data_IF_042966323315
#
_entry.id   IF_042966323315
#
_cell.length_a   1.000
_cell.length_b   1.000
_cell.length_c   1.000
_cell.angle_alpha   90.00
_cell.angle_beta   90.00
_cell.angle_gamma   90.00
#
_symmetry.space_group_name_H-M   'P 1'
#
loop_
_entity.id
_entity.type
_entity.pdbx_description
1 polymer ?
#
# COMPACT_ATOMS: atom_id res chain seq x y z
N UNK A 1 -20.84 28.26 -7.10
CA UNK A 1 -20.85 27.25 -6.07
C UNK A 1 -20.20 26.33 -5.47
N UNK A 2 -19.83 26.58 -4.15
CA UNK A 2 -18.85 26.16 -3.52
C UNK A 2 -19.68 24.66 -3.73
N UNK A 3 -19.34 23.29 -4.10
CA UNK A 3 -19.49 22.07 -3.63
C UNK A 3 -19.54 21.99 -2.47
N UNK A 4 -20.87 21.38 -1.48
CA UNK A 4 -20.88 20.88 -0.06
C UNK A 4 -20.08 20.09 0.03
N UNK A 5 -19.20 19.22 1.08
CA UNK A 5 -18.16 18.87 1.03
C UNK A 5 -18.80 17.63 1.73
N UNK A 6 -18.32 16.67 1.40
CA UNK A 6 -18.88 15.48 1.83
C UNK A 6 -18.87 15.17 2.97
N UNK A 7 -19.64 14.55 4.13
CA UNK A 7 -19.26 14.34 5.78
C UNK A 7 -18.43 13.38 6.22
N UNK A 8 -18.82 12.44 5.05
CA UNK A 8 -18.55 11.09 5.62
C UNK A 8 -17.57 10.72 4.15
N UNK A 9 -16.63 10.08 4.37
CA UNK A 9 -16.14 9.42 3.23
C UNK A 9 -14.93 8.00 3.68
N UNK A 10 -14.64 7.41 3.21
CA UNK A 10 -14.00 6.01 3.23
C UNK A 10 -12.84 6.27 1.81
N UNK A 11 -11.92 5.89 2.28
CA UNK A 11 -10.40 5.87 1.61
C UNK A 11 -10.31 4.32 1.51
N UNK A 12 -10.52 3.77 0.55
CA UNK A 12 -9.69 2.40 -0.31
C UNK A 12 -8.74 2.09 -1.79
N UNK A 13 -7.79 2.02 -1.29
CA UNK A 13 -6.71 2.05 -2.61
C UNK A 13 -6.69 3.01 -3.31
N UNK A 14 -6.63 4.64 -2.52
CA UNK A 14 -6.23 5.46 -3.24
C UNK A 14 -7.14 6.41 -3.87
N UNK A 15 -8.50 6.04 -3.60
CA UNK A 15 -10.10 6.21 -3.74
C UNK A 15 -10.52 6.51 -2.98
N UNK A 16 -11.27 7.48 -2.70
CA UNK A 16 -12.32 8.59 -2.15
C UNK A 16 -13.70 7.97 -2.60
N UNK A 17 -14.35 7.03 -1.67
CA UNK A 17 -16.03 6.98 -1.90
C UNK A 17 -16.71 7.25 -0.38
N UNK A 18 -17.97 8.02 -1.14
CA UNK A 18 -18.77 8.59 -0.30
C UNK A 18 -19.49 7.58 0.21
N UNK A 19 -19.62 7.80 1.65
CA UNK A 19 -20.63 6.66 2.41
C UNK A 19 -22.03 7.70 2.70
N UNK A 20 -22.70 6.68 2.67
CA UNK A 20 -24.18 7.30 2.64
C UNK A 20 -24.34 6.73 3.93
N UNK A 21 -24.22 5.16 4.85
CA UNK A 21 -24.43 4.93 5.93
C UNK A 21 -22.81 4.32 6.64
N UNK A 22 -23.10 4.19 8.04
CA UNK A 22 -21.81 3.47 7.97
C UNK A 22 -21.56 3.46 10.00
N UNK A 23 -21.51 1.85 9.91
CA UNK A 23 -21.58 1.44 11.39
C UNK A 23 -20.43 0.54 11.58
N UNK A 24 -19.96 1.13 13.12
CA UNK A 24 -18.88 0.22 13.61
C UNK A 24 -19.28 0.02 15.45
N UNK A 25 -18.66 -0.66 16.11
CA UNK A 25 -19.24 -1.34 17.44
C UNK A 25 -18.03 -1.93 18.05
N UNK A 26 -17.97 -1.84 19.62
CA UNK A 26 -17.02 -2.40 20.12
C UNK A 26 -17.85 -3.31 21.19
N UNK A 27 -18.07 -4.30 21.88
CA UNK A 27 -18.75 -4.87 22.38
C UNK A 27 -17.86 -6.14 23.34
N UNK A 28 -18.83 -6.30 24.78
CA UNK A 28 -17.79 -7.27 25.54
C UNK A 28 -19.48 -7.93 26.00
N UNK A 29 -18.69 -9.30 26.52
CA UNK A 29 -19.44 -9.91 27.17
C UNK A 29 -19.98 -9.78 27.97
N UNK A 30 -21.30 -10.30 28.78
CA UNK A 30 -21.48 -10.05 30.32
C UNK A 30 -21.99 -11.41 30.51
N UNK A 31 -21.47 -11.89 31.76
CA UNK A 31 -21.94 -12.88 32.61
C UNK A 31 -23.40 -12.90 33.17
N UNK A 32 -23.90 -13.99 33.60
CA UNK A 32 -25.47 -14.03 33.79
C UNK A 32 -25.99 -12.88 35.16
N UNK A 33 -24.99 -12.30 35.64
CA UNK A 33 -25.46 -11.04 36.76
C UNK A 33 -24.91 -9.75 36.07
N UNK A 34 -24.40 -9.72 35.11
CA UNK A 34 -24.36 -9.10 33.98
C UNK A 34 -22.77 -8.07 34.31
N UNK A 35 -21.81 -8.89 34.86
CA UNK A 35 -20.51 -8.36 35.18
C UNK A 35 -19.80 -8.65 33.63
N UNK A 36 -18.80 -7.90 33.57
CA UNK A 36 -18.61 -7.61 31.83
C UNK A 36 -17.19 -8.68 31.99
N UNK A 37 -17.38 -9.08 30.84
CA UNK A 37 -16.30 -9.67 30.31
C UNK A 37 -14.65 -8.87 30.18
N UNK A 38 -13.27 -9.04 30.44
CA UNK A 38 -12.43 -8.19 30.60
C UNK A 38 -11.62 -8.02 28.75
N UNK A 39 -12.59 -9.20 28.08
CA UNK A 39 -12.24 -8.67 26.47
C UNK A 39 -13.04 -7.57 26.02
N UNK A 40 -12.81 -6.64 25.45
CA UNK A 40 -13.56 -6.48 24.66
C UNK A 40 -13.43 -6.84 22.81
N UNK A 41 -14.38 -6.72 22.13
CA UNK A 41 -14.11 -7.05 20.71
C UNK A 41 -14.89 -6.25 19.94
N UNK A 42 -14.45 -5.78 18.65
CA UNK A 42 -14.39 -5.29 17.87
C UNK A 42 -15.97 -5.82 16.80
N UNK A 43 -16.76 -5.34 16.45
CA UNK A 43 -17.71 -5.60 15.46
C UNK A 43 -17.55 -5.38 14.30
N UNK A 44 -17.97 -6.25 12.88
CA UNK A 44 -18.45 -6.18 11.54
C UNK A 44 -18.49 -4.57 11.67
N UNK A 45 -17.72 -3.86 10.41
CA UNK A 45 -17.49 -2.81 10.18
C UNK A 45 -18.43 -2.72 8.88
N UNK A 46 -19.71 -2.09 9.12
CA UNK A 46 -20.39 -1.61 7.68
C UNK A 46 -20.70 -0.85 7.43
N UNK A 47 -20.50 -0.51 5.79
CA UNK A 47 -20.32 0.40 5.24
C UNK A 47 -21.83 0.55 3.90
N UNK A 48 -22.23 1.35 3.54
CA UNK A 48 -22.80 1.52 2.65
C UNK A 48 -22.70 2.51 1.90
N UNK A 49 -22.35 2.66 0.36
CA UNK A 49 -21.70 3.15 -0.42
C UNK A 49 -22.53 3.74 -1.80
N UNK A 50 -22.51 4.79 -1.89
CA UNK A 50 -23.04 5.57 -3.42
C UNK A 50 -21.87 5.04 -4.20
N UNK A 51 -22.71 3.89 -5.21
CA UNK A 51 -22.19 2.95 -6.02
C UNK A 51 -21.92 3.60 -7.62
N UNK A 52 -22.71 4.68 -7.44
CA UNK A 52 -23.03 5.29 -9.24
C UNK A 52 -22.08 5.08 -10.29
N UNK A 53 -20.94 5.05 -9.69
CA UNK A 53 -19.59 5.24 -10.49
C UNK A 53 -19.23 3.35 -10.56
N UNK A 54 -19.50 2.82 -11.50
CA UNK A 54 -18.94 1.25 -11.58
C UNK A 54 -17.39 1.20 -11.11
N UNK A 55 -16.92 0.44 -9.77
CA UNK A 55 -15.71 0.52 -9.60
C UNK A 55 -15.75 -1.47 -9.22
N UNK A 56 -15.57 -2.05 -10.26
CA UNK A 56 -15.33 -3.31 -10.07
C UNK A 56 -14.63 -3.85 -9.16
N UNK A 57 -13.01 -3.10 -8.27
CA UNK A 57 -12.53 -3.15 -7.08
C UNK A 57 -13.06 -3.57 -6.03
N UNK A 58 -14.49 -3.22 -5.73
CA UNK A 58 -14.90 -3.63 -4.49
C UNK A 58 -15.37 -5.15 -4.63
N UNK A 59 -16.03 -5.47 -5.32
CA UNK A 59 -16.11 -6.91 -5.87
C UNK A 59 -14.83 -7.81 -6.11
N UNK A 60 -13.96 -7.11 -6.89
CA UNK A 60 -12.64 -8.34 -6.64
C UNK A 60 -12.14 -7.89 -5.20
N UNK A 61 -12.23 -7.03 -4.10
CA UNK A 61 -11.88 -7.36 -3.10
C UNK A 61 -12.87 -8.56 -2.20
N UNK A 62 -14.34 -8.22 -2.32
CA UNK A 62 -14.77 -9.58 -1.77
C UNK A 62 -14.71 -10.78 -2.19
N UNK A 63 -14.35 -11.27 -4.04
CA UNK A 63 -14.07 -12.29 -4.91
C UNK A 63 -12.54 -12.96 -4.46
N UNK A 64 -11.88 -12.06 -3.86
CA UNK A 64 -10.74 -13.02 -3.03
C UNK A 64 -11.02 -13.20 -1.81
N UNK A 65 -10.69 -14.36 -0.97
CA UNK A 65 -11.24 -14.73 0.16
C UNK A 65 -10.26 -14.29 1.33
N UNK A 66 -8.60 -14.23 0.63
CA UNK A 66 -7.31 -14.16 0.99
C UNK A 66 -6.91 -12.38 0.92
N UNK A 67 -7.38 -11.92 0.20
CA UNK A 67 -7.03 -10.26 0.05
C UNK A 67 -7.41 -9.68 1.32
N UNK A 68 -6.61 -8.67 1.65
CA UNK A 68 -6.40 -8.01 2.55
C UNK A 68 -5.78 -6.81 2.42
N UNK A 69 -6.59 -5.45 2.92
CA UNK A 69 -6.64 -4.42 2.41
C UNK A 69 -7.03 -3.49 4.10
N UNK A 70 -6.21 -2.31 4.34
CA UNK A 70 -5.69 -1.01 5.19
C UNK A 70 -7.00 -0.26 4.27
N UNK A 71 -7.73 0.49 5.19
CA UNK A 71 -8.55 1.61 4.95
C UNK A 71 -8.86 2.58 6.04
N UNK A 72 -9.30 3.67 5.87
CA UNK A 72 -9.49 4.62 6.98
C UNK A 72 -11.28 5.06 6.27
N UNK A 73 -12.24 5.62 7.27
CA UNK A 73 -13.03 6.48 7.33
C UNK A 73 -12.49 7.56 7.97
N UNK A 74 -13.63 8.75 7.43
CA UNK A 74 -13.19 10.29 7.97
C UNK A 74 -14.66 11.15 7.73
N UNK A 75 -15.03 11.48 8.98
CA UNK A 75 -16.28 12.13 9.10
C UNK A 75 -15.65 13.86 9.49
N UNK A 76 -16.68 14.71 9.02
CA UNK A 76 -16.32 15.87 9.02
C UNK A 76 -17.47 16.45 9.88
N UNK A 77 -17.39 17.45 10.50
CA UNK A 77 -18.44 18.43 10.59
C UNK A 77 -19.07 19.54 9.61
N UNK A 78 -20.14 20.21 9.31
CA UNK A 78 -20.39 20.73 8.51
C UNK A 78 -19.53 22.01 8.26
N UNK A 79 -18.65 22.18 9.15
CA UNK A 79 -17.84 23.15 9.32
C UNK A 79 -16.38 22.67 8.97
N UNK A 80 -16.51 21.64 7.73
CA UNK A 80 -15.19 21.16 7.73
C UNK A 80 -14.32 20.71 8.61
N UNK A 81 -14.43 20.77 9.91
CA UNK A 81 -13.65 20.35 11.28
C UNK A 81 -13.41 18.70 11.31
N UNK A 82 -12.52 17.93 11.37
CA UNK A 82 -12.73 16.33 11.47
C UNK A 82 -13.37 15.81 12.79
N UNK A 83 -14.62 15.21 12.42
CA UNK A 83 -15.05 14.89 13.79
C UNK A 83 -14.37 13.28 14.36
N UNK A 84 -14.48 12.46 13.44
CA UNK A 84 -14.01 11.44 13.78
C UNK A 84 -12.66 10.77 12.66
N UNK A 85 -12.03 9.81 13.11
CA UNK A 85 -11.39 9.01 11.55
C UNK A 85 -11.63 8.05 12.57
N UNK A 86 -11.76 6.69 11.86
CA UNK A 86 -11.73 5.21 12.09
C UNK A 86 -10.49 4.59 10.96
N UNK A 87 -9.16 3.88 11.22
CA UNK A 87 -8.41 3.39 10.78
C UNK A 87 -9.05 1.68 11.02
N UNK A 88 -9.29 1.51 9.60
CA UNK A 88 -9.37 -0.66 9.27
C UNK A 88 -8.16 -1.31 8.78
N UNK A 89 -8.03 -1.63 9.90
CA UNK A 89 -6.09 -2.53 9.20
C UNK A 89 -6.13 -3.77 8.90
N UNK A 90 -5.47 -4.35 7.82
CA UNK A 90 -5.43 -5.13 7.13
C UNK A 90 -7.33 -6.04 7.54
N UNK A 91 -8.03 -5.38 7.02
CA UNK A 91 -9.49 -6.26 6.57
C UNK A 91 -9.73 -7.23 5.55
N UNK A 92 -10.87 -8.35 5.76
CA UNK A 92 -11.05 -8.73 5.09
C UNK A 92 -12.48 -8.23 4.75
N UNK A 93 -12.98 -8.56 3.57
CA UNK A 93 -14.29 -8.07 3.35
C UNK A 93 -15.06 -9.69 3.32
N UNK A 94 -15.90 -9.47 4.51
CA UNK A 94 -16.74 -10.81 4.86
C UNK A 94 -18.21 -10.60 4.37
N UNK A 95 -18.69 -9.48 3.21
CA UNK A 95 -19.85 -9.60 3.37
C UNK A 95 -20.02 -8.39 1.48
N UNK A 96 -20.58 -8.80 0.41
CA UNK A 96 -20.54 -7.26 -0.42
C UNK A 96 -21.77 -7.62 -0.55
N UNK A 97 -23.35 -6.46 -1.00
CA UNK A 97 -24.39 -7.01 -1.59
C UNK A 97 -24.38 -5.46 -2.24
N UNK A 98 -24.68 -4.76 -3.69
CA UNK A 98 -25.38 -4.35 -4.43
C UNK A 98 -26.66 -4.33 -4.13
N UNK A 99 -27.37 -3.16 -4.62
CA UNK A 99 -28.94 -2.62 -4.43
C UNK A 99 -28.99 -1.48 -5.54
N UNK A 100 -30.09 -2.07 -6.53
CA UNK A 100 -30.05 -1.29 -7.73
C UNK A 100 -31.58 -1.01 -7.65
N UNK A 101 -31.45 0.27 -8.26
CA UNK A 101 -33.21 0.81 -8.44
C UNK A 101 -32.87 1.71 -9.64
N UNK A 102 -33.90 1.92 -10.74
CA UNK A 102 -34.00 3.15 -11.51
C UNK A 102 -34.03 4.21 -10.74
N UNK A 103 -33.04 4.79 -10.25
CA UNK A 103 -33.10 6.20 -9.65
C UNK A 103 -34.05 7.09 -9.46
N UNK A 104 -34.36 8.08 -8.14
CA UNK A 104 -35.70 8.34 -7.63
C UNK A 104 -35.27 9.93 -7.65
N UNK A 105 -36.08 10.48 -8.67
CA UNK A 105 -35.99 12.33 -8.41
C UNK A 105 -35.85 12.88 -7.13
N UNK A 106 -35.77 12.14 -6.20
CA UNK A 106 -36.13 11.97 -4.89
C UNK A 106 -34.15 12.15 -4.21
N UNK A 107 -33.52 12.02 -5.42
CA UNK A 107 -32.01 11.82 -4.49
C UNK A 107 -31.48 10.96 -4.69
N UNK A 108 -32.02 9.52 -5.21
CA UNK A 108 -31.15 8.16 -4.80
C UNK A 108 -30.31 7.88 -5.95
N UNK A 109 -29.04 7.26 -5.39
CA UNK A 109 -28.10 7.24 -6.34
C UNK A 109 -28.13 6.46 -7.42
N UNK A 110 -29.27 5.83 -7.56
CA UNK A 110 -29.30 4.10 -8.93
C UNK A 110 -28.74 3.12 -8.44
N UNK A 111 -27.40 3.14 -7.70
CA UNK A 111 -26.81 2.07 -7.62
C UNK A 111 -25.87 2.13 -5.61
N UNK A 112 -26.32 1.25 -5.07
CA UNK A 112 -25.30 1.52 -3.43
C UNK A 112 -24.68 0.11 -3.68
N UNK A 113 -24.20 0.16 -2.53
CA UNK A 113 -22.58 -0.89 -2.33
C UNK A 113 -22.41 -1.12 -1.00
N UNK A 114 -23.22 -2.08 -0.06
CA UNK A 114 -23.26 -2.43 1.41
C UNK A 114 -21.86 -3.52 1.26
N UNK A 115 -20.69 -3.19 2.38
CA UNK A 115 -19.58 -3.93 2.64
C UNK A 115 -19.67 -3.94 4.18
N UNK A 116 -19.41 -5.13 4.26
CA UNK A 116 -18.93 -5.79 5.71
C UNK A 116 -17.60 -6.04 5.63
N UNK A 117 -16.39 -5.53 6.23
CA UNK A 117 -15.61 -5.23 7.11
C UNK A 117 -15.13 -6.31 8.13
N UNK A 118 -14.41 -7.41 8.00
CA UNK A 118 -13.62 -7.87 9.67
C UNK A 118 -11.72 -7.10 9.58
N UNK A 119 -11.66 -6.51 10.31
CA UNK A 119 -10.22 -6.02 10.56
C UNK A 119 -9.51 -6.79 11.02
N UNK A 120 -8.02 -6.78 11.11
CA UNK A 120 -7.71 -7.16 12.07
C UNK A 120 -7.00 -6.22 12.98
N UNK A 121 -7.13 -5.22 12.99
CA UNK A 121 -7.24 -4.25 14.19
C UNK A 121 -8.04 -3.03 13.68
N UNK A 122 -8.23 -2.12 14.58
CA UNK A 122 -9.59 -1.23 14.23
C UNK A 122 -9.14 0.32 15.33
N UNK A 123 -8.61 1.11 14.62
CA UNK A 123 -7.86 2.80 15.64
C UNK A 123 -9.21 3.58 15.37
N UNK A 124 -9.53 3.80 16.34
CA UNK A 124 -10.43 5.30 16.54
C UNK A 124 -9.98 6.14 17.29
N UNK A 125 -9.31 7.70 16.76
CA UNK A 125 -8.53 8.77 17.42
C UNK A 125 -7.81 8.27 17.95
N UNK A 126 -6.93 7.76 17.55
CA UNK A 126 -6.12 7.54 18.13
C UNK A 126 -6.42 6.32 19.54
N UNK A 127 -7.33 5.45 19.22
CA UNK A 127 -7.31 4.20 20.68
C UNK A 127 -7.52 3.10 19.67
N UNK A 128 -6.80 2.24 20.11
CA UNK A 128 -6.90 0.57 19.25
C UNK A 128 -6.92 -0.26 19.80
N UNK A 129 -8.09 -1.19 19.11
CA UNK A 129 -7.84 -2.45 19.51
C UNK A 129 -7.81 -3.45 18.66
N UNK A 130 -7.09 -4.49 19.12
CA UNK A 130 -6.66 -5.78 17.78
C UNK A 130 -7.73 -6.96 17.85
N UNK A 131 -7.99 -7.27 17.02
CA UNK A 131 -8.88 -8.23 17.02
C UNK A 131 -8.88 -9.74 17.36
N UNK A 132 -9.34 -10.25 18.08
CA UNK A 132 -8.89 -11.67 19.11
C UNK A 132 -9.84 -12.73 18.36
N UNK A 133 -9.55 -13.41 17.44
CA UNK A 133 -10.45 -14.61 16.68
C UNK A 133 -9.81 -15.92 17.02
N UNK A 134 -11.19 -16.67 17.55
CA UNK A 134 -10.87 -17.73 18.23
C UNK A 134 -10.27 -19.21 17.43
N UNK A 135 -10.39 -19.01 15.71
CA UNK A 135 -9.53 -19.67 14.90
C UNK A 135 -8.46 -19.20 14.94
N UNK A 136 -7.42 -19.78 14.54
CA UNK A 136 -5.48 -19.53 14.91
C UNK A 136 -5.14 -18.37 13.80
N UNK A 137 -5.69 -17.43 14.00
CA UNK A 137 -5.53 -16.43 13.18
C UNK A 137 -4.96 -15.43 14.38
N UNK A 138 -3.40 -15.36 14.12
CA UNK A 138 -2.31 -14.12 14.58
C UNK A 138 -1.90 -13.26 13.51
N UNK A 139 -2.52 -12.20 13.52
CA UNK A 139 -2.23 -10.85 12.96
C UNK A 139 -0.58 -10.59 13.02
N UNK A 140 0.13 -10.55 12.09
CA UNK A 140 1.75 -10.06 11.95
C UNK A 140 2.14 -9.42 13.04
N UNK A 141 3.10 -9.43 13.66
CA UNK A 141 3.25 -8.90 14.88
C UNK A 141 3.34 -6.98 15.00
N UNK A 142 3.76 -6.98 13.57
CA UNK A 142 3.84 -6.13 12.52
C UNK A 142 2.54 -4.49 12.53
N UNK A 143 1.71 -5.54 12.08
CA UNK A 143 0.38 -5.21 11.94
C UNK A 143 -0.08 -4.56 13.63
N UNK A 144 -0.20 -5.43 14.50
CA UNK A 144 -0.37 -5.40 15.91
C UNK A 144 0.59 -4.15 16.24
N UNK A 145 2.05 -4.03 15.96
CA UNK A 145 2.47 -2.97 16.62
C UNK A 145 2.09 -1.46 15.63
N UNK A 146 1.64 -1.81 14.59
CA UNK A 146 1.00 -0.54 13.84
C UNK A 146 -0.26 -0.12 14.51
N UNK A 147 -1.21 -0.79 14.69
CA UNK A 147 -2.18 -0.46 15.16
C UNK A 147 -1.90 0.44 16.81
N UNK A 148 -0.62 -0.13 17.81
CA UNK A 148 -0.62 0.54 18.66
C UNK A 148 0.30 1.69 18.29
N UNK A 149 0.94 1.99 17.20
CA UNK A 149 1.44 3.45 16.98
C UNK A 149 0.73 4.50 16.58
N UNK A 150 -0.53 3.86 15.86
CA UNK A 150 -1.64 5.26 15.33
C UNK A 150 -2.58 5.37 16.51
N UNK A 151 -2.66 4.57 17.32
CA UNK A 151 -2.98 4.72 18.83
C UNK A 151 -2.31 5.75 19.50
N UNK A 152 -1.36 6.40 19.14
CA UNK A 152 -0.85 7.30 20.25
C UNK A 152 -0.67 8.87 19.33
N UNK A 153 -2.13 9.54 19.80
CA UNK A 153 -2.16 10.83 19.30
C UNK A 153 -1.24 11.53 19.05
N UNK A 154 -0.14 11.48 19.26
CA UNK A 154 1.48 12.32 19.65
C UNK A 154 1.83 12.03 18.26
N UNK A 155 1.52 11.22 17.49
CA UNK A 155 2.53 10.78 15.79
C UNK A 155 1.62 11.02 14.98
N UNK A 156 0.57 12.28 14.70
CA UNK A 156 -0.43 12.61 13.95
C UNK A 156 0.69 13.05 12.41
N UNK A 157 1.61 13.85 12.60
CA UNK A 157 2.72 14.20 11.77
C UNK A 157 3.31 13.37 10.67
N UNK A 158 3.69 12.49 11.61
CA UNK A 158 4.60 11.36 10.78
C UNK A 158 3.45 10.46 10.44
N UNK A 159 2.32 10.11 10.74
CA UNK A 159 1.65 8.88 10.17
C UNK A 159 1.22 10.10 8.75
N UNK A 160 0.84 11.45 8.29
CA UNK A 160 0.37 12.03 7.40
C UNK A 160 1.57 11.99 6.30
N UNK A 161 2.28 12.18 6.52
CA UNK A 161 3.79 11.80 5.22
C UNK A 161 3.50 10.32 4.48
N UNK A 162 2.77 9.34 5.16
CA UNK A 162 2.81 8.07 4.76
C UNK A 162 2.04 7.63 3.96
N UNK A 163 0.67 8.73 3.93
CA UNK A 163 -0.41 8.30 2.77
C UNK A 163 -1.13 9.31 2.18
N UNK A 164 -0.37 9.24 0.97
CA UNK A 164 -1.38 9.82 -0.38
C UNK A 164 -0.57 8.80 -1.21
N UNK A 165 -1.53 7.99 -2.09
CA UNK A 165 -1.85 7.86 -3.49
C UNK A 165 -2.86 7.76 -4.24
N UNK A 166 -2.83 8.81 -5.09
CA UNK A 166 -4.18 9.26 -6.30
C UNK A 166 -3.43 8.90 -7.49
N UNK A 167 -4.52 8.57 -8.30
CA UNK A 167 -4.40 7.72 -9.64
C UNK A 167 -3.75 9.08 -10.60
N UNK A 168 -2.89 8.82 -11.30
CA UNK A 168 -1.46 9.25 -12.34
C UNK A 168 -0.58 9.55 -10.66
N UNK A 169 0.41 9.28 -10.97
CA UNK A 169 1.55 9.14 -9.75
C UNK A 169 1.88 10.38 -9.93
N UNK A 170 2.07 10.83 -8.75
CA UNK A 170 2.87 11.64 -8.39
C UNK A 170 4.09 12.22 -9.07
N UNK A 171 4.77 13.27 -9.62
CA UNK A 171 5.94 13.12 -9.57
C UNK A 171 6.95 13.08 -8.57
N UNK A 172 7.28 12.40 -7.70
CA UNK A 172 8.13 12.51 -6.78
C UNK A 172 9.22 13.34 -6.66
N UNK A 173 9.69 14.31 -6.61
CA UNK A 173 10.89 15.24 -6.85
C UNK A 173 11.41 14.43 -5.63
N UNK A 174 12.51 13.59 -6.54
CA UNK A 174 13.65 13.09 -5.11
C UNK A 174 14.14 14.26 -5.09
N UNK A 175 14.95 14.47 -3.74
CA UNK A 175 15.59 15.87 -3.07
C UNK A 175 16.64 16.31 -4.31
N UNK A 176 16.41 17.43 -4.77
CA UNK A 176 17.52 18.09 -5.74
C UNK A 176 18.30 18.52 -5.21
N UNK A 177 19.56 17.36 -5.60
CA UNK A 177 20.76 17.60 -5.57
C UNK A 177 21.58 18.82 -6.24
N UNK A 178 21.84 19.49 -5.42
CA UNK A 178 22.38 20.74 -5.88
C UNK A 178 23.75 19.86 -6.50
N UNK A 179 23.82 19.90 -7.58
CA UNK A 179 25.61 19.51 -8.35
C UNK A 179 24.74 18.08 -8.94
N UNK A 180 24.01 17.48 -9.97
CA UNK A 180 23.68 16.75 -10.99
C UNK A 180 25.33 16.78 -11.28
N UNK A 181 25.84 15.07 -11.16
CA UNK A 181 27.20 14.82 -11.82
C UNK A 181 27.12 15.09 -13.20
N UNK A 182 28.16 15.67 -13.44
CA UNK A 182 28.33 15.51 -15.23
C UNK A 182 28.64 14.02 -15.46
N UNK A 183 27.14 13.33 -16.18
CA UNK A 183 27.33 11.84 -16.79
C UNK A 183 27.88 11.82 -18.16
N UNK A 184 29.02 11.21 -18.11
CA UNK A 184 29.72 11.03 -19.48
C UNK A 184 29.43 9.91 -20.04
N UNK A 185 29.18 8.26 -19.67
CA UNK A 185 28.97 7.25 -20.44
C UNK A 185 28.07 6.70 -19.48
N UNK A 186 27.35 5.48 -20.53
CA UNK A 186 26.32 4.85 -20.05
C UNK A 186 26.17 4.29 -18.75
N UNK A 187 27.57 3.81 -18.52
CA UNK A 187 27.78 2.81 -17.14
C UNK A 187 27.88 4.16 -15.98
N UNK A 188 28.19 5.42 -15.77
CA UNK A 188 27.75 6.11 -14.64
C UNK A 188 26.42 6.41 -14.93
N UNK A 189 25.73 6.76 -16.24
CA UNK A 189 24.29 7.03 -16.18
C UNK A 189 23.16 5.92 -15.63
N UNK A 190 23.74 4.57 -15.42
CA UNK A 190 23.21 3.36 -14.85
C UNK A 190 23.51 3.37 -13.55
N UNK A 191 24.50 3.64 -12.69
CA UNK A 191 24.75 3.73 -11.78
C UNK A 191 24.24 5.02 -10.94
N UNK A 192 24.13 5.93 -11.86
CA UNK A 192 23.11 7.19 -11.41
C UNK A 192 21.61 6.92 -10.70
N UNK A 193 21.28 6.45 -12.12
CA UNK A 193 19.57 5.47 -11.84
C UNK A 193 19.37 5.01 -10.74
N UNK A 194 20.22 3.90 -10.66
CA UNK A 194 20.03 3.12 -9.09
C UNK A 194 20.45 3.66 -7.65
N UNK A 195 21.20 4.74 -7.94
CA UNK A 195 21.82 5.71 -6.54
C UNK A 195 19.99 6.24 -6.58
N UNK A 196 19.31 6.86 -7.39
CA UNK A 196 18.55 7.76 -7.09
C UNK A 196 17.08 6.64 -6.84
N UNK A 197 17.59 5.49 -7.25
CA UNK A 197 16.17 4.78 -6.86
C UNK A 197 16.49 4.16 -5.62
N UNK A 198 17.37 3.63 -5.25
CA UNK A 198 17.80 3.06 -4.32
C UNK A 198 17.55 3.95 -2.97
N UNK A 199 18.17 5.30 -2.64
CA UNK A 199 17.54 7.09 -2.25
C UNK A 199 16.29 6.55 -2.04
N UNK A 200 15.41 6.86 -2.93
CA UNK A 200 14.45 6.86 -3.00
C UNK A 200 13.35 5.64 -2.22
N UNK A 201 13.55 4.38 -2.37
CA UNK A 201 13.31 3.31 -1.90
C UNK A 201 13.63 3.61 -0.25
N UNK A 202 14.86 3.45 0.41
CA UNK A 202 15.57 3.85 1.55
C UNK A 202 14.92 5.29 1.90
N UNK A 203 14.07 5.74 1.55
CA UNK A 203 13.61 6.76 2.09
C UNK A 203 12.18 6.46 2.48
N UNK A 204 11.79 5.45 1.71
CA UNK A 204 10.08 5.32 1.96
C UNK A 204 10.19 3.99 3.14
N UNK A 205 11.03 3.98 3.87
CA UNK A 205 11.22 2.82 4.82
C UNK A 205 11.44 1.54 4.65
N UNK A 206 12.18 1.29 3.35
CA UNK A 206 12.10 0.19 2.84
C UNK A 206 13.34 -0.90 2.96
N UNK A 207 13.89 -2.05 3.29
CA UNK A 207 14.83 -2.35 3.29
C UNK A 207 15.58 -3.09 2.35
N UNK A 208 16.47 -2.59 1.92
CA UNK A 208 17.00 -3.47 0.50
C UNK A 208 17.75 -4.60 0.99
N UNK A 209 17.86 -6.06 0.42
CA UNK A 209 18.02 -7.30 0.09
C UNK A 209 19.07 -7.46 -0.33
N UNK A 210 19.28 -7.19 -1.63
CA UNK A 210 20.26 -6.87 -2.54
C UNK A 210 21.89 -6.49 -2.06
N UNK A 211 23.28 -6.76 -2.37
CA UNK A 211 23.73 -5.73 -2.07
C UNK A 211 24.48 -5.62 -1.01
N UNK A 212 23.80 -6.57 -0.19
CA UNK A 212 24.49 -6.42 1.29
C UNK A 212 23.57 -5.33 2.08
N UNK A 213 22.36 -4.94 1.42
CA UNK A 213 21.68 -3.66 2.18
C UNK A 213 21.78 -2.47 1.96
N UNK A 214 23.33 -2.20 0.67
CA UNK A 214 23.71 -1.23 1.20
C UNK A 214 23.03 -0.45 -0.29
N UNK A 215 23.09 1.10 -0.34
CA UNK A 215 22.46 1.66 -1.66
C UNK A 215 23.67 1.93 -2.52
N UNK A 216 23.45 2.05 -3.94
CA UNK A 216 24.56 2.49 -4.41
C UNK A 216 24.72 3.81 -4.47
N UNK A 217 25.97 3.76 -4.09
CA UNK A 217 26.60 5.08 -4.05
C UNK A 217 26.56 6.39 -5.74
N UNK A 218 26.83 7.36 -5.31
CA UNK A 218 26.58 8.31 -6.05
C UNK A 218 27.83 8.04 -7.74
N UNK A 219 28.13 8.78 -8.92
CA UNK A 219 28.69 8.42 -9.44
C UNK A 219 29.89 9.62 -9.02
N UNK A 220 31.45 9.41 -8.91
CA UNK A 220 32.21 8.56 -9.84
C UNK A 220 32.14 7.38 -8.63
N UNK A 221 31.66 7.20 -7.68
CA UNK A 221 31.34 5.93 -6.96
C UNK A 221 30.51 4.72 -7.32
N UNK A 222 31.09 3.92 -6.91
CA UNK A 222 30.05 2.39 -7.49
C UNK A 222 30.01 2.51 -8.95
N UNK A 223 29.51 0.95 -9.23
CA UNK A 223 30.07 0.11 -10.99
C UNK A 223 28.17 -0.09 -11.04
N UNK A 224 28.07 -0.12 -12.00
CA UNK A 224 27.01 -0.66 -12.93
C UNK A 224 26.99 -2.14 -12.26
N UNK A 225 25.71 -2.78 -10.99
CA UNK A 225 25.93 -4.09 -10.70
C UNK A 225 24.84 -4.82 -11.54
N UNK A 226 26.14 -5.79 -12.73
CA UNK A 226 25.36 -6.65 -13.80
C UNK A 226 24.74 -7.66 -13.18
N UNK A 227 24.24 -7.69 -12.01
CA UNK A 227 23.16 -8.58 -11.54
C UNK A 227 22.16 -8.93 -12.29
N UNK A 228 21.33 -7.94 -12.68
CA UNK A 228 20.40 -8.01 -13.75
C UNK A 228 18.48 -7.86 -12.70
N UNK A 229 18.97 -7.58 -11.69
CA UNK A 229 17.69 -6.97 -10.78
C UNK A 229 18.55 -5.57 -9.81
N UNK A 230 18.15 -4.48 -10.13
CA UNK A 230 18.68 -3.30 -9.51
C UNK A 230 18.51 -3.28 -7.96
N UNK A 231 17.30 -3.55 -7.61
CA UNK A 231 17.30 -3.20 -6.36
C UNK A 231 15.67 -4.36 -5.99
N UNK A 232 16.29 -5.00 -4.83
CA UNK A 232 15.37 -5.81 -4.52
C UNK A 232 14.77 -5.59 -2.73
N UNK A 233 13.29 -5.67 -2.15
CA UNK A 233 13.92 -5.43 -0.95
C UNK A 233 12.30 -5.34 -0.43
N UNK A 234 13.07 -5.90 1.15
CA UNK A 234 11.26 -6.19 1.78
C UNK A 234 10.64 -4.91 2.05
N UNK A 235 9.68 -5.15 1.67
CA UNK A 235 8.45 -3.76 1.90
C UNK A 235 8.27 -3.58 3.29
N UNK A 236 8.53 -2.09 3.35
CA UNK A 236 8.10 -1.44 4.98
C UNK A 236 6.94 -1.55 5.46
N UNK A 237 5.59 -1.56 4.75
CA UNK A 237 4.37 -1.80 4.80
C UNK A 237 3.60 -2.86 4.22
N UNK A 238 3.93 -4.15 4.65
CA UNK A 238 3.52 -5.24 3.92
C UNK A 238 1.43 -5.25 3.96
N UNK A 239 0.88 -5.73 3.36
CA UNK A 239 1.35 -6.17 1.54
C UNK A 239 1.80 -4.77 0.83
N UNK A 240 2.41 -5.43 -0.12
CA UNK A 240 3.11 -6.69 -0.34
C UNK A 240 4.49 -6.61 0.15
N UNK A 241 4.86 -7.88 -0.01
CA UNK A 241 5.98 -8.51 1.20
C UNK A 241 7.36 -8.20 0.51
N UNK A 242 7.57 -8.13 -0.62
CA UNK A 242 8.96 -7.44 -1.34
C UNK A 242 8.39 -6.23 -2.48
N UNK A 243 9.42 -5.73 -2.90
CA UNK A 243 9.28 -4.78 -4.05
C UNK A 243 10.59 -4.95 -4.77
N UNK A 244 10.65 -5.35 -6.15
CA UNK A 244 11.66 -5.29 -7.08
C UNK A 244 11.73 -4.18 -7.78
N UNK A 245 12.45 -3.31 -7.98
CA UNK A 245 12.92 -2.58 -8.77
C UNK A 245 14.05 -2.40 -9.68
N UNK A 246 13.49 -1.95 -10.85
CA UNK A 246 14.53 -1.96 -11.95
C UNK A 246 14.50 -0.12 -12.35
N UNK A 247 15.92 0.60 -12.18
CA UNK A 247 16.13 1.83 -13.22
C UNK A 247 17.11 1.68 -13.86
N UNK A 248 16.35 3.12 -14.57
CA UNK A 248 16.08 3.51 -16.33
C UNK A 248 16.65 4.94 -16.25
N UNK A 249 17.43 5.37 -17.20
CA UNK A 249 18.05 6.64 -17.08
C UNK A 249 17.90 7.22 -18.46
N UNK A 250 16.90 8.47 -18.55
CA UNK A 250 17.13 9.43 -20.08
C UNK A 250 16.04 8.56 -20.67
N UNK A 251 16.35 8.04 -21.91
CA UNK A 251 15.51 7.24 -22.85
C UNK A 251 15.61 6.00 -22.77
N UNK A 252 16.06 5.25 -21.73
CA UNK A 252 16.06 3.85 -21.92
C UNK A 252 14.63 3.11 -21.36
N UNK A 253 14.58 1.89 -22.12
CA UNK A 253 13.65 1.02 -21.51
C UNK A 253 13.41 -1.01 -21.01
N UNK A 254 12.41 -0.43 -20.20
CA UNK A 254 12.73 -1.99 -20.07
C UNK A 254 13.08 -2.79 -21.54
N UNK A 255 14.20 -4.07 -21.40
CA UNK A 255 14.24 -4.67 -22.57
C UNK A 255 13.43 -6.06 -22.85
N UNK A 256 13.81 -6.86 -24.09
CA UNK A 256 13.19 -8.28 -23.84
C UNK A 256 14.56 -9.06 -24.17
N UNK A 257 14.83 -10.02 -23.30
CA UNK A 257 15.63 -11.05 -22.80
C UNK A 257 14.89 -12.37 -23.15
N UNK A 258 16.05 -13.38 -23.50
CA UNK A 258 15.56 -15.04 -23.32
C UNK A 258 15.13 -15.30 -22.57
N UNK A 259 14.55 -14.88 -21.52
CA UNK A 259 13.87 -15.58 -19.87
C UNK A 259 12.69 -14.45 -19.71
N UNK A 260 12.19 -13.48 -21.23
CA UNK A 260 11.49 -12.86 -21.26
C UNK A 260 11.39 -11.24 -20.67
N UNK A 261 10.56 -10.07 -21.13
CA UNK A 261 10.74 -8.95 -21.05
C UNK A 261 11.08 -8.84 -19.09
N UNK A 262 12.04 -7.97 -19.47
CA UNK A 262 12.35 -7.30 -17.94
C UNK A 262 11.26 -6.84 -16.96
N UNK A 263 11.48 -7.06 -16.15
CA UNK A 263 10.65 -7.38 -14.81
C UNK A 263 9.21 -7.91 -15.08
N UNK A 264 9.48 -9.00 -16.11
CA UNK A 264 8.28 -10.32 -15.44
C UNK A 264 8.68 -11.02 -14.62
N UNK A 265 7.62 -11.69 -14.30
CA UNK A 265 8.07 -12.93 -13.33
C UNK A 265 9.07 -13.86 -13.80
N UNK A 266 8.93 -14.45 -15.30
CA UNK A 266 9.36 -15.47 -15.83
C UNK A 266 10.96 -14.72 -15.86
N UNK A 267 11.73 -12.96 -16.53
CA UNK A 267 12.49 -13.14 -15.87
C UNK A 267 13.15 -12.56 -14.74
N UNK A 268 12.37 -12.28 -13.61
CA UNK A 268 12.77 -12.18 -12.24
C UNK A 268 13.57 -13.60 -11.80
N UNK A 269 12.55 -14.38 -12.10
CA UNK A 269 12.84 -15.90 -11.85
C UNK A 269 13.58 -16.57 -12.47
N UNK A 270 14.02 -15.71 -13.90
CA UNK A 270 15.06 -16.82 -14.82
C UNK A 270 16.30 -16.47 -14.25
N UNK A 271 17.35 -17.67 -15.01
CA UNK A 271 18.91 -17.31 -14.80
C UNK A 271 19.36 -17.66 -13.66
N UNK A 272 18.78 -17.54 -12.70
CA UNK A 272 19.09 -17.34 -11.08
C UNK A 272 19.07 -16.08 -10.73
N UNK A 273 18.34 -15.14 -11.57
CA UNK A 273 18.63 -13.49 -10.78
C UNK A 273 17.91 -13.37 -9.64
N UNK A 274 17.38 -14.02 -8.75
CA UNK A 274 17.04 -13.60 -7.52
C UNK A 274 18.07 -14.34 -6.57
N UNK A 275 18.52 -15.91 -6.60
CA UNK A 275 19.06 -16.62 -5.86
C UNK A 275 20.62 -15.35 -5.89
N UNK A 276 21.05 -14.87 -7.26
CA UNK A 276 22.70 -13.96 -7.41
C UNK A 276 22.09 -12.82 -6.50
N UNK A 277 21.07 -12.00 -6.67
CA UNK A 277 21.16 -11.35 -5.82
C UNK A 277 20.78 -11.23 -4.02
N UNK A 278 20.18 -12.05 -3.65
CA UNK A 278 20.01 -12.35 -2.38
C UNK A 278 20.14 -13.26 -1.57
N UNK A 279 20.83 -14.53 -2.93
CA UNK A 279 21.14 -15.68 -2.12
C UNK A 279 19.70 -16.59 -1.95
N UNK A 280 19.83 -17.75 -1.78
CA UNK A 280 19.16 -19.27 -1.78
C UNK A 280 17.97 -18.61 -0.75
N UNK A 281 18.11 -18.66 0.29
CA UNK A 281 17.28 -18.71 1.31
C UNK A 281 15.79 -17.42 0.85
N UNK A 282 16.52 -15.93 0.96
CA UNK A 282 15.37 -15.07 0.74
C UNK A 282 15.07 -14.91 -0.91
N UNK A 283 15.89 -15.75 -1.73
CA UNK A 283 15.50 -16.14 -2.83
C UNK A 283 13.84 -16.68 -3.36
N UNK A 284 13.79 -17.93 -2.20
CA UNK A 284 12.78 -19.23 -2.16
C UNK A 284 11.60 -18.40 -1.38
N UNK A 285 11.90 -17.41 -0.33
CA UNK A 285 10.43 -16.85 -0.24
C UNK A 285 10.63 -15.84 -1.19
N UNK A 286 10.91 -14.97 -1.93
CA UNK A 286 10.98 -13.94 -2.53
C UNK A 286 9.54 -14.73 -4.05
N UNK A 287 10.39 -16.15 -4.40
CA UNK A 287 9.83 -16.79 -5.54
C UNK A 287 8.33 -17.03 -4.58
N UNK A 288 8.39 -17.30 -3.79
CA UNK A 288 7.14 -18.07 -3.05
C UNK A 288 5.93 -16.59 -3.01
N UNK A 289 6.23 -15.47 -2.53
CA UNK A 289 5.87 -14.12 -2.75
C UNK A 289 5.26 -14.22 -3.65
N UNK A 290 6.07 -14.16 -4.94
CA UNK A 290 5.59 -14.31 -6.22
C UNK A 290 4.08 -14.83 -6.44
N UNK A 291 4.44 -16.28 -6.80
CA UNK A 291 3.02 -17.25 -6.66
C UNK A 291 1.99 -16.66 -6.19
N UNK A 292 2.13 -16.40 -4.65
CA UNK A 292 1.07 -15.61 -3.95
C UNK A 292 0.83 -14.06 -4.14
N UNK A 293 1.38 -13.56 -4.96
CA UNK A 293 0.78 -12.34 -5.51
C UNK A 293 1.15 -10.90 -4.58
N UNK A 294 2.20 -11.23 -3.94
CA UNK A 294 3.02 -10.60 -2.39
C UNK A 294 3.87 -9.86 -2.80
N UNK A 295 4.18 -9.72 -4.18
CA UNK A 295 5.37 -9.22 -4.47
C UNK A 295 4.99 -7.88 -5.79
N UNK A 296 5.46 -6.64 -5.55
CA UNK A 296 5.26 -5.78 -6.14
C UNK A 296 6.16 -5.23 -7.31
N UNK A 297 6.42 -4.83 -8.27
CA UNK A 297 7.81 -4.59 -9.44
C UNK A 297 7.42 -3.03 -9.68
N UNK A 298 8.15 -2.13 -9.72
CA UNK A 298 8.67 -1.00 -9.58
C UNK A 298 9.65 -0.87 -10.55
N UNK A 299 9.12 0.15 -11.84
CA UNK A 299 10.51 0.95 -13.11
C UNK A 299 10.02 2.14 -12.67
N UNK A 300 11.58 2.98 -12.12
CA UNK A 300 11.90 4.01 -11.81
C UNK A 300 12.95 4.68 -13.03
N UNK A 301 12.27 5.46 -13.41
CA UNK A 301 12.49 6.57 -14.29
C UNK A 301 13.23 8.04 -14.02
N UNK A 302 14.61 7.85 -14.22
CA UNK A 302 15.33 8.90 -13.20
C UNK A 302 15.63 10.10 -14.69
N UNK A 303 15.36 11.26 -15.21
CA UNK A 303 15.62 11.97 -16.19
C UNK A 303 17.04 12.72 -15.84
N UNK A 304 17.39 13.62 -17.09
CA UNK A 304 18.50 14.58 -17.20
C UNK A 304 19.10 15.36 -15.60
N UNK A 305 17.92 15.67 -14.75
CA UNK A 305 17.99 16.43 -13.94
C UNK A 305 18.07 16.10 -12.31
N UNK A 306 17.78 14.61 -12.77
CA UNK A 306 17.36 13.38 -11.31
C UNK A 306 16.46 13.22 -10.50
N UNK A 307 15.13 13.75 -11.27
CA UNK A 307 13.93 13.91 -10.95
C UNK A 307 13.28 11.73 -11.62
N UNK A 308 12.85 11.51 -10.61
CA UNK A 308 12.16 9.91 -10.92
C UNK A 308 10.94 10.10 -10.75
N UNK A 309 10.52 9.06 -11.55
CA UNK A 309 9.08 8.52 -12.04
C UNK A 309 9.04 7.56 -12.17
N UNK A 310 7.65 7.22 -10.72
CA UNK A 310 7.99 5.68 -10.21
C UNK A 310 6.72 5.13 -11.91
N UNK A 311 6.61 3.60 -12.01
CA UNK A 311 5.41 3.16 -12.85
C UNK A 311 5.33 1.61 -11.57
N UNK A 312 4.37 1.48 -11.30
CA UNK A 312 4.18 0.21 -10.92
C UNK A 312 3.81 -1.07 -11.84
N UNK A 313 4.21 -1.73 -12.05
CA UNK A 313 4.24 -3.03 -13.03
C UNK A 313 3.00 -3.98 -12.64
N UNK A 314 2.24 -4.88 -13.18
CA UNK A 314 1.38 -5.78 -13.15
C UNK A 314 1.98 -6.89 -13.65
#
# INVERSE_FOLDING_TARGET
MAATPELVSWIFNGRTYKVLEGHYGFHQGIDYVGRPSTTVRPQVVTLTLDASDEDARLSSYMLDPYQRASSHLEQYRPDGSRLHRLHIQAAHCVGLRSYFAPGDPAGWPGETITLRLTAAALTLDGMTIESHSVLPWQAPEEVRRRARILGDETNLAAARAVAKPTGQLAKVQAPTLSNVPRLTDNSEKGVYGEHISDTYMRGQGHTKLNDGGLVTPPPPGGTARGNGIDGVWKHGNPPPDYIITEAKYGKSRLGMTQDGRQMSDTWIVGSKRLTKAVGEDEAFEIERAIRLRRVEKRLHHVDATGQLTETILL
#
